data_IF_808279008721
#
_entry.id   IF_808279008721
#
_cell.length_a   1.000
_cell.length_b   1.000
_cell.length_c   1.000
_cell.angle_alpha   90.00
_cell.angle_beta   90.00
_cell.angle_gamma   90.00
#
_symmetry.space_group_name_H-M   'P 1'
#
loop_
_entity.id
_entity.type
_entity.pdbx_description
1 polymer ?
#
# COMPACT_ATOMS: atom_id res chain seq x y z
N UNK A 1 -20.84 5.38 -21.53
CA UNK A 1 -20.05 3.97 -21.08
C UNK A 1 -20.44 3.48 -19.66
N UNK A 2 -20.73 2.24 -20.06
CA UNK A 2 -21.12 1.70 -18.95
C UNK A 2 -19.26 1.05 -18.24
N UNK A 3 -19.10 1.73 -17.10
CA UNK A 3 -17.90 0.94 -16.18
C UNK A 3 -18.10 -0.38 -16.44
N UNK A 4 -17.06 -1.14 -17.16
CA UNK A 4 -16.73 -2.62 -16.81
C UNK A 4 -16.41 -2.70 -15.86
N UNK A 5 -16.88 -3.76 -15.01
CA UNK A 5 -16.94 -3.98 -13.39
C UNK A 5 -15.42 -4.42 -13.13
N UNK A 6 -14.81 -4.49 -14.06
CA UNK A 6 -13.17 -5.03 -14.36
C UNK A 6 -12.58 -3.78 -13.68
N UNK A 7 -12.82 -3.45 -14.38
CA UNK A 7 -12.07 -1.75 -14.57
C UNK A 7 -12.50 -0.94 -13.01
N UNK A 8 -13.74 -1.06 -12.16
CA UNK A 8 -14.63 -0.55 -10.95
C UNK A 8 -13.10 -2.17 -9.98
N UNK A 9 -13.06 -2.84 -10.14
CA UNK A 9 -12.37 -3.82 -9.26
C UNK A 9 -10.75 -3.07 -9.00
N UNK A 10 -10.17 -3.06 -10.57
CA UNK A 10 -9.02 -2.95 -10.47
C UNK A 10 -8.71 -1.61 -9.61
N UNK A 11 -9.52 -0.42 -10.09
CA UNK A 11 -8.92 0.80 -9.27
C UNK A 11 -9.40 0.82 -7.82
N UNK A 12 -10.31 0.00 -7.33
CA UNK A 12 -10.42 -0.29 -6.03
C UNK A 12 -9.78 -0.45 -5.30
N UNK A 13 -9.25 -1.91 -5.41
CA UNK A 13 -7.89 -2.45 -5.43
C UNK A 13 -6.91 -1.77 -5.59
N UNK A 14 -6.46 -1.08 -6.11
CA UNK A 14 -5.47 0.34 -6.64
C UNK A 14 -5.43 1.37 -5.43
N UNK A 15 -7.02 1.58 -5.10
CA UNK A 15 -6.92 2.64 -4.22
C UNK A 15 -6.82 2.12 -2.98
N UNK A 16 -7.26 1.27 -2.57
CA UNK A 16 -6.92 0.32 -1.02
C UNK A 16 -5.37 -0.34 -0.58
N UNK A 17 -4.67 -0.13 -2.15
CA UNK A 17 -2.97 -0.70 -1.52
C UNK A 17 -2.84 0.56 -1.11
N UNK A 18 -3.24 1.80 -1.75
CA UNK A 18 -2.40 3.07 -1.98
C UNK A 18 -2.98 3.90 -0.31
N UNK A 19 -4.11 3.80 0.04
CA UNK A 19 -4.71 4.10 1.38
C UNK A 19 -3.90 3.66 2.52
N UNK A 20 -3.56 2.16 2.14
CA UNK A 20 -3.14 1.37 3.08
C UNK A 20 -1.53 1.48 3.07
N UNK A 21 -0.78 1.90 1.87
CA UNK A 21 0.70 2.34 2.09
C UNK A 21 0.62 3.48 3.20
N UNK A 22 0.00 5.04 2.62
CA UNK A 22 -0.27 5.85 3.15
C UNK A 22 -0.61 6.21 4.75
N UNK A 23 -1.41 5.41 5.38
CA UNK A 23 -1.70 4.53 6.47
C UNK A 23 -0.30 4.31 6.95
N UNK A 24 0.22 3.08 6.57
CA UNK A 24 1.44 2.62 7.27
C UNK A 24 2.76 3.37 7.63
N UNK A 25 2.86 4.32 6.23
CA UNK A 25 3.77 5.65 6.29
C UNK A 25 3.14 6.73 7.22
N UNK A 26 2.37 7.03 7.87
CA UNK A 26 2.03 7.80 8.89
C UNK A 26 1.81 7.37 10.00
N UNK A 27 1.91 5.84 10.82
CA UNK A 27 1.89 5.30 11.50
C UNK A 27 3.69 5.17 11.61
N UNK A 28 4.25 4.84 11.04
CA UNK A 28 5.75 5.02 11.06
C UNK A 28 6.08 6.67 11.68
N UNK A 29 5.72 7.98 10.96
CA UNK A 29 5.74 9.07 11.28
C UNK A 29 5.70 9.39 12.33
N UNK A 30 4.18 9.07 12.80
CA UNK A 30 3.61 9.17 14.18
C UNK A 30 4.28 8.76 15.20
N UNK A 31 4.76 6.98 15.25
CA UNK A 31 5.75 6.64 16.01
C UNK A 31 7.41 7.03 16.54
N UNK A 32 8.01 6.88 14.99
CA UNK A 32 9.49 6.74 15.03
C UNK A 32 9.92 8.54 14.72
N UNK A 33 9.15 9.34 14.90
CA UNK A 33 9.93 11.01 14.61
C UNK A 33 10.11 11.45 15.68
N UNK A 34 11.66 12.23 15.97
CA UNK A 34 12.06 12.66 17.28
C UNK A 34 12.81 13.97 16.40
N UNK A 35 12.27 15.05 17.06
CA UNK A 35 13.33 16.51 16.64
C UNK A 35 12.72 16.38 15.42
N UNK A 36 11.54 16.60 15.15
CA UNK A 36 11.18 17.13 13.63
C UNK A 36 11.99 16.26 12.72
N UNK A 37 11.88 14.87 12.77
CA UNK A 37 12.78 14.05 11.44
C UNK A 37 12.55 12.52 12.31
N UNK A 38 13.03 11.90 10.98
CA UNK A 38 12.60 10.43 11.39
C UNK A 38 14.22 9.83 12.17
N UNK A 39 13.48 8.88 12.95
CA UNK A 39 14.68 8.48 13.54
C UNK A 39 15.54 7.32 12.91
N UNK A 40 16.54 6.78 13.09
CA UNK A 40 17.31 5.37 12.10
C UNK A 40 16.20 4.63 12.02
N UNK A 41 15.92 4.32 13.65
CA UNK A 41 14.35 2.97 13.33
C UNK A 41 13.75 3.44 12.02
N UNK A 42 13.17 4.34 12.42
CA UNK A 42 11.66 4.99 11.29
C UNK A 42 12.08 5.11 10.44
N UNK A 43 13.35 5.15 10.12
CA UNK A 43 13.92 5.06 8.44
C UNK A 43 13.83 3.40 8.04
N UNK A 44 14.18 2.41 8.99
CA UNK A 44 14.28 1.38 8.49
C UNK A 44 13.20 0.53 8.18
N UNK A 45 12.32 1.46 9.20
CA UNK A 45 10.51 1.03 9.03
C UNK A 45 9.73 1.10 7.94
N UNK A 46 10.21 2.53 7.73
CA UNK A 46 9.72 3.19 6.08
C UNK A 46 10.24 2.27 5.06
N UNK A 47 11.07 1.57 4.74
CA UNK A 47 11.82 1.02 4.09
C UNK A 47 11.01 -0.57 3.89
N UNK A 48 10.63 -0.88 5.49
CA UNK A 48 9.63 -2.24 5.37
C UNK A 48 8.58 -1.68 5.17
N UNK A 49 7.64 -0.75 5.54
CA UNK A 49 6.26 -0.30 4.86
C UNK A 49 6.37 -0.59 3.54
N UNK A 50 7.38 -0.06 2.45
CA UNK A 50 7.87 0.04 1.13
C UNK A 50 7.41 -1.36 1.01
N UNK A 51 8.30 -2.19 2.00
CA UNK A 51 8.56 -3.52 1.19
C UNK A 51 7.52 -4.55 0.90
N UNK A 52 6.21 -4.01 2.36
CA UNK A 52 4.83 -4.35 2.48
C UNK A 52 3.79 -4.05 1.77
N UNK A 53 3.75 -3.09 0.91
CA UNK A 53 3.55 -2.18 0.07
C UNK A 53 3.60 -3.22 -1.48
N UNK A 54 4.54 -3.36 -1.82
CA UNK A 54 5.17 -4.32 -2.99
C UNK A 54 4.83 -5.78 -2.74
N UNK A 55 4.77 -6.07 -1.29
CA UNK A 55 3.77 -7.70 -1.33
C UNK A 55 2.55 -7.88 -1.50
N UNK A 56 2.51 -6.93 -0.88
CA UNK A 56 0.66 -6.65 -1.28
C UNK A 56 -0.30 -6.35 -2.53
N UNK A 57 0.58 -5.17 -3.45
CA UNK A 57 0.42 -4.90 -4.57
C UNK A 57 0.73 -6.13 -5.33
N UNK A 58 1.50 -7.42 -5.82
CA UNK A 58 1.68 -8.25 -5.81
C UNK A 58 0.41 -9.51 -5.36
N UNK A 59 0.23 -9.34 -4.09
CA UNK A 59 -1.07 -10.72 -3.97
C UNK A 59 -2.07 -10.02 -4.60
N UNK A 60 -1.88 -8.62 -4.39
CA UNK A 60 -3.39 -7.98 -5.18
C UNK A 60 -3.20 -8.45 -6.81
N UNK A 61 -2.25 -8.21 -7.52
CA UNK A 61 -2.13 -8.83 -8.92
C UNK A 61 -2.22 -9.62 -9.21
N UNK A 62 -2.01 -11.24 -8.04
CA UNK A 62 -2.51 -12.28 -8.51
C UNK A 62 -3.59 -12.99 -7.91
N UNK A 63 -4.48 -12.24 -7.18
CA UNK A 63 -5.71 -12.73 -6.71
C UNK A 63 -6.68 -11.74 -7.86
N UNK A 64 -6.05 -10.84 -8.82
CA UNK A 64 -6.80 -10.25 -9.65
C UNK A 64 -6.62 -11.83 -11.10
N UNK A 65 -6.00 -11.91 -11.38
CA UNK A 65 -5.88 -12.60 -12.35
C UNK A 65 -6.68 -14.29 -12.28
N UNK A 66 -6.50 -14.84 -10.78
CA UNK A 66 -7.57 -15.66 -10.56
C UNK A 66 -9.30 -15.34 -11.08
N UNK A 67 -9.69 -14.19 -10.60
CA UNK A 67 -10.82 -13.86 -11.05
C UNK A 67 -11.19 -13.69 -12.53
N UNK A 68 -9.90 -13.49 -13.27
CA UNK A 68 -10.15 -13.57 -14.71
C UNK A 68 -10.16 -14.82 -15.49
N UNK A 69 -9.63 -15.78 -14.95
CA UNK A 69 -10.14 -16.87 -15.37
C UNK A 69 -10.77 -18.05 -14.90
#
# INVERSE_FOLDING_TARGET
MEIDREAIVQIVVSTIALVTFVAAAVFVSLNYSSNGGLTDQGGIAIIGAIGLFIVVMLAAGIWMERQEF
#
